data_IF_251959044490
#
_entry.id   IF_251959044490
#
_cell.length_a   1.000
_cell.length_b   1.000
_cell.length_c   1.000
_cell.angle_alpha   90.00
_cell.angle_beta   90.00
_cell.angle_gamma   90.00
#
_symmetry.space_group_name_H-M   'P 1'
#
loop_
_entity.id
_entity.type
_entity.pdbx_description
1 polymer ?
#
# COMPACT_ATOMS: atom_id res chain seq x y z
N UNK A 1 64.23 27.41 -35.88
CA UNK A 1 63.74 26.21 -35.01
C UNK A 1 62.65 26.58 -34.86
N UNK A 2 61.92 25.57 -35.22
CA UNK A 2 60.43 25.26 -35.16
C UNK A 2 59.52 25.29 -33.74
N UNK A 3 58.80 25.58 -33.67
CA UNK A 3 57.85 25.35 -32.50
C UNK A 3 56.10 24.75 -32.86
N UNK A 4 56.40 23.94 -32.27
CA UNK A 4 55.21 23.02 -33.16
C UNK A 4 53.74 23.26 -31.52
N UNK A 5 53.00 24.17 -31.76
CA UNK A 5 51.96 23.77 -31.01
C UNK A 5 50.74 22.54 -31.01
N UNK A 6 50.71 21.73 -30.13
CA UNK A 6 49.72 21.17 -30.38
C UNK A 6 48.32 20.89 -29.71
N UNK A 7 47.36 21.40 -30.22
CA UNK A 7 45.81 22.42 -29.83
C UNK A 7 45.46 20.65 -29.26
N UNK A 8 45.54 20.44 -27.99
CA UNK A 8 44.66 19.30 -27.75
C UNK A 8 42.54 19.79 -27.86
N UNK A 9 42.26 19.30 -28.99
CA UNK A 9 40.78 19.48 -28.66
C UNK A 9 40.41 18.00 -27.79
N UNK A 10 39.80 18.62 -26.69
CA UNK A 10 39.05 17.75 -25.66
C UNK A 10 37.48 18.40 -26.07
N UNK A 11 37.01 16.68 -26.78
CA UNK A 11 35.42 16.65 -26.99
C UNK A 11 34.87 15.84 -25.73
N UNK A 12 33.96 17.11 -24.97
CA UNK A 12 32.72 16.65 -24.20
C UNK A 12 31.80 15.68 -24.54
N UNK A 13 31.93 15.05 -24.45
CA UNK A 13 30.78 13.84 -24.45
C UNK A 13 29.83 14.23 -23.64
N UNK A 14 28.80 15.48 -24.32
CA UNK A 14 27.19 15.40 -23.12
C UNK A 14 26.18 14.45 -23.37
N UNK A 15 26.41 13.60 -22.43
CA UNK A 15 25.93 12.03 -22.24
C UNK A 15 24.49 12.96 -22.01
N UNK A 16 23.33 13.47 -22.97
CA UNK A 16 21.83 13.84 -22.19
C UNK A 16 21.25 12.52 -22.09
N UNK A 17 21.22 12.08 -20.83
CA UNK A 17 20.45 11.15 -20.21
C UNK A 17 19.14 11.84 -19.96
N UNK A 18 18.21 11.12 -20.97
CA UNK A 18 16.63 11.71 -21.53
C UNK A 18 16.09 10.73 -19.95
N UNK A 19 15.95 11.11 -19.30
CA UNK A 19 14.94 10.36 -18.05
C UNK A 19 13.77 10.13 -18.61
N UNK A 20 12.89 9.02 -18.71
CA UNK A 20 11.94 8.40 -19.13
C UNK A 20 11.15 8.59 -17.92
N UNK A 21 10.31 9.80 -17.92
CA UNK A 21 9.43 9.62 -16.83
C UNK A 21 8.20 8.57 -16.92
N UNK A 22 8.72 7.67 -15.72
CA UNK A 22 7.86 6.07 -15.35
C UNK A 22 6.11 6.66 -15.26
N UNK A 23 6.15 5.88 -16.23
CA UNK A 23 4.15 6.28 -16.90
C UNK A 23 3.34 5.01 -16.16
N UNK A 24 2.29 5.38 -15.30
CA UNK A 24 1.55 4.48 -14.58
C UNK A 24 0.31 4.40 -15.29
N UNK A 25 -0.20 3.17 -14.99
CA UNK A 25 -1.57 3.10 -15.50
C UNK A 25 -3.05 3.50 -14.78
N UNK A 26 -3.79 4.59 -15.80
CA UNK A 26 -4.50 5.00 -15.50
C UNK A 26 -5.83 4.14 -14.31
N UNK A 27 -5.96 2.84 -14.21
CA UNK A 27 -6.12 1.80 -13.80
C UNK A 27 -5.42 0.66 -13.17
N UNK A 28 -5.16 0.03 -12.19
CA UNK A 28 -4.97 -1.55 -12.19
C UNK A 28 -5.74 -1.97 -11.10
N UNK A 29 -5.53 -3.45 -11.07
CA UNK A 29 -6.02 -4.27 -9.65
C UNK A 29 -5.02 -4.28 -8.81
N UNK A 30 -4.77 -4.90 -7.86
CA UNK A 30 -4.49 -5.48 -6.43
C UNK A 30 -4.65 -6.64 -6.21
N UNK A 31 -4.01 -7.79 -6.52
CA UNK A 31 -4.75 -9.31 -5.54
C UNK A 31 -3.74 -9.07 -4.84
N UNK A 32 -4.57 -9.14 -3.43
CA UNK A 32 -3.82 -10.14 -2.22
C UNK A 32 -4.45 -11.43 -2.05
N UNK A 33 -3.36 -12.72 -1.82
CA UNK A 33 -3.68 -13.55 -1.50
C UNK A 33 -3.04 -13.92 0.10
N UNK A 34 -4.40 -14.05 1.00
CA UNK A 34 -4.14 -14.44 2.50
C UNK A 34 -4.38 -15.91 3.11
N UNK A 35 -3.95 -15.76 4.10
CA UNK A 35 -4.20 -17.18 4.79
C UNK A 35 -5.72 -17.33 5.68
N UNK A 36 -6.57 -16.53 5.34
CA UNK A 36 -8.09 -16.30 5.86
C UNK A 36 -8.55 -17.45 6.03
N UNK A 37 -9.02 -18.52 6.50
CA UNK A 37 -9.56 -19.46 6.65
C UNK A 37 -11.12 -19.54 6.89
N UNK A 38 -11.73 -19.81 5.71
CA UNK A 38 -13.00 -19.63 5.74
C UNK A 38 -13.85 -19.04 4.21
N UNK A 39 -12.50 -18.19 3.33
CA UNK A 39 -12.95 -17.34 2.43
C UNK A 39 -12.04 -18.45 1.24
N UNK A 40 -13.08 -18.33 0.09
CA UNK A 40 -12.60 -18.77 -1.08
C UNK A 40 -12.17 -17.79 -2.16
N UNK A 41 -12.08 -16.49 -1.88
CA UNK A 41 -11.36 -15.90 -2.85
C UNK A 41 -10.18 -14.97 -2.49
N UNK A 42 -9.36 -14.61 -2.88
CA UNK A 42 -8.41 -13.49 -2.62
C UNK A 42 -9.02 -11.69 -2.50
N UNK A 43 -7.99 -11.16 -1.78
CA UNK A 43 -9.01 -9.72 -1.71
C UNK A 43 -8.25 -9.25 -3.31
N UNK A 44 -9.33 -8.71 -4.44
CA UNK A 44 -9.25 -8.52 -5.55
C UNK A 44 -9.26 -6.66 -4.87
N UNK A 45 -8.59 -5.61 -5.07
CA UNK A 45 -9.00 -4.08 -4.94
C UNK A 45 -8.27 -3.68 -6.51
N UNK A 46 -9.63 -2.92 -7.04
CA UNK A 46 -9.15 -1.96 -8.43
C UNK A 46 -8.72 -0.92 -8.07
N UNK A 47 -7.47 -0.18 -8.48
CA UNK A 47 -7.19 1.16 -8.13
C UNK A 47 -7.44 2.23 -9.21
N UNK A 48 -7.69 3.08 -8.85
CA UNK A 48 -8.23 4.40 -10.06
C UNK A 48 -7.10 5.47 -9.69
N UNK A 49 -6.13 5.76 -10.63
CA UNK A 49 -5.30 6.67 -10.34
C UNK A 49 -6.12 7.94 -9.87
N UNK A 50 -6.82 8.63 -10.82
CA UNK A 50 -7.32 9.64 -11.04
C UNK A 50 -8.22 10.12 -9.76
N UNK A 51 -8.41 8.99 -8.76
CA UNK A 51 -8.96 8.99 -7.68
C UNK A 51 -8.12 9.47 -6.29
N UNK A 52 -6.46 9.25 -6.45
CA UNK A 52 -5.34 10.02 -5.36
C UNK A 52 -4.38 9.37 -5.95
N UNK A 53 -3.83 10.38 -7.54
CA UNK A 53 -2.53 9.97 -7.97
C UNK A 53 -1.40 9.41 -7.37
N UNK A 54 -1.17 10.86 -6.51
CA UNK A 54 0.39 10.43 -5.56
C UNK A 54 -0.02 9.01 -4.66
N UNK A 55 -1.10 8.70 -4.50
CA UNK A 55 -1.12 7.21 -3.52
C UNK A 55 -1.23 6.11 -4.46
N UNK A 56 -1.91 6.29 -5.50
CA UNK A 56 -1.87 4.89 -6.65
C UNK A 56 -0.89 4.66 -6.98
N UNK A 57 0.12 5.71 -7.58
CA UNK A 57 1.49 5.52 -8.20
C UNK A 57 2.53 5.11 -7.11
N UNK A 58 2.15 5.64 -5.45
CA UNK A 58 3.29 4.71 -4.70
C UNK A 58 3.39 3.43 -4.38
N UNK A 59 1.63 3.20 -4.35
CA UNK A 59 0.88 1.79 -4.06
C UNK A 59 1.84 0.92 -5.05
N UNK A 60 1.54 1.49 -6.69
CA UNK A 60 2.12 0.73 -7.74
C UNK A 60 3.43 0.37 -7.36
N UNK A 61 4.44 1.05 -6.79
CA UNK A 61 5.83 0.76 -7.05
C UNK A 61 6.13 0.43 -5.92
N UNK A 62 5.08 0.61 -4.66
CA UNK A 62 5.26 -0.28 -3.23
C UNK A 62 4.82 -2.38 -4.12
N UNK A 63 3.88 -2.35 -4.38
CA UNK A 63 3.18 -3.88 -4.76
C UNK A 63 4.29 -4.27 -5.79
N UNK A 64 5.23 -3.58 -6.70
CA UNK A 64 5.92 -3.84 -7.51
C UNK A 64 7.04 -4.03 -7.07
N UNK A 65 7.71 -3.88 -5.94
CA UNK A 65 9.23 -3.95 -4.66
C UNK A 65 9.05 -5.12 -4.21
N UNK A 66 10.22 -5.11 -3.24
CA UNK A 66 10.41 -6.39 -2.47
C UNK A 66 9.05 -6.06 -1.20
N UNK A 67 8.65 -4.83 -1.34
CA UNK A 67 7.59 -4.65 -0.14
C UNK A 67 7.20 -6.43 0.48
N UNK A 68 6.00 -6.50 -0.38
CA UNK A 68 5.38 -8.12 0.57
C UNK A 68 6.21 -9.53 0.06
N UNK A 69 7.65 -9.51 -0.08
CA UNK A 69 8.61 -10.66 -0.29
C UNK A 69 7.93 -11.85 0.55
N UNK A 70 7.85 -11.43 1.86
CA UNK A 70 7.37 -12.21 2.82
C UNK A 70 6.05 -11.62 3.39
N UNK A 71 5.06 -12.40 4.25
CA UNK A 71 3.74 -12.41 4.77
C UNK A 71 3.76 -10.53 5.26
N UNK A 72 3.13 -10.60 5.32
CA UNK A 72 2.41 -8.83 5.75
C UNK A 72 1.23 -9.26 6.93
N UNK A 73 1.00 -8.70 8.15
CA UNK A 73 0.34 -8.58 8.84
C UNK A 73 -0.92 -7.81 8.95
N UNK A 74 -2.10 -8.01 8.91
CA UNK A 74 -3.68 -7.54 9.43
C UNK A 74 -3.82 -7.16 10.40
N UNK A 75 -2.19 -5.99 11.07
CA UNK A 75 -2.14 -5.84 12.21
C UNK A 75 -3.74 -4.78 13.21
N UNK A 76 -4.32 -4.33 12.33
CA UNK A 76 -5.35 -3.69 13.37
C UNK A 76 -6.87 -3.83 12.78
N UNK A 77 -7.74 -4.02 13.06
CA UNK A 77 -8.90 -4.58 13.24
C UNK A 77 -10.38 -3.84 13.60
N UNK A 78 -10.99 -3.14 13.45
CA UNK A 78 -11.90 -2.99 14.16
C UNK A 78 -13.25 -2.69 13.37
N UNK A 79 -14.19 -3.96 14.19
CA UNK A 79 -15.49 -4.64 13.71
C UNK A 79 -16.13 -2.98 13.44
N UNK A 80 -17.05 -2.63 11.92
CA UNK A 80 -17.94 -2.17 11.94
C UNK A 80 -17.56 -0.38 11.60
N UNK A 81 -15.82 -1.01 11.19
CA UNK A 81 -14.52 0.80 10.76
C UNK A 81 -14.16 0.35 9.81
N UNK A 82 -13.05 -0.96 10.32
CA UNK A 82 -12.10 -0.83 9.41
C UNK A 82 -11.12 -2.29 9.59
N UNK A 83 -10.30 -2.32 8.61
CA UNK A 83 -8.92 -3.30 8.72
C UNK A 83 -8.01 -2.30 7.93
N UNK A 84 -6.75 -2.66 8.91
CA UNK A 84 -5.63 -1.80 8.68
C UNK A 84 -4.68 -2.82 8.44
N UNK A 85 -3.74 -2.65 7.44
CA UNK A 85 -2.58 -3.32 7.11
C UNK A 85 -1.22 -2.57 6.22
N UNK A 86 0.05 -3.06 5.57
CA UNK A 86 0.71 -2.08 5.11
C UNK A 86 1.82 -2.15 5.70
N UNK A 87 2.17 -2.89 6.87
CA UNK A 87 3.27 -2.77 7.53
C UNK A 87 4.15 -4.53 6.81
N UNK A 88 5.40 -3.98 6.40
CA UNK A 88 5.80 -5.44 6.39
C UNK A 88 6.18 -6.12 7.12
N UNK A 89 6.24 -7.31 7.04
CA UNK A 89 7.01 -8.75 7.74
C UNK A 89 8.41 -8.72 7.94
N UNK A 90 8.82 -7.86 7.31
CA UNK A 90 10.69 -7.67 6.83
C UNK A 90 10.63 -6.28 7.03
N UNK A 91 11.72 -5.95 8.42
CA UNK A 91 11.87 -4.42 9.25
C UNK A 91 12.20 -3.57 8.20
N UNK A 92 13.29 -4.39 7.03
CA UNK A 92 14.48 -3.95 6.34
C UNK A 92 13.69 -3.00 5.09
N UNK A 93 12.39 -3.55 4.70
CA UNK A 93 11.44 -2.84 3.31
C UNK A 93 10.51 -1.82 4.43
N UNK A 94 10.34 -1.95 5.84
CA UNK A 94 9.96 -0.69 6.46
C UNK A 94 10.33 0.18 6.40
N UNK A 95 11.85 0.20 6.56
CA UNK A 95 12.72 1.25 6.62
C UNK A 95 12.77 2.09 5.21
N UNK A 96 12.79 1.01 4.56
CA UNK A 96 13.46 1.49 2.75
C UNK A 96 12.42 2.69 2.62
N UNK A 97 10.55 2.32 2.47
CA UNK A 97 9.61 2.96 2.56
C UNK A 97 9.19 4.19 3.27
N UNK A 98 9.91 4.13 4.56
CA UNK A 98 9.67 5.17 5.54
C UNK A 98 9.89 6.44 4.89
N UNK A 99 9.38 7.34 4.19
CA UNK A 99 9.37 8.10 2.83
C UNK A 99 7.73 8.51 3.21
N UNK A 100 7.10 10.04 3.59
CA UNK A 100 5.99 10.40 3.47
C UNK A 100 5.56 10.69 2.13
N UNK A 101 4.81 10.68 1.28
CA UNK A 101 4.06 11.13 0.68
C UNK A 101 3.23 12.21 0.52
N UNK A 102 2.93 13.14 0.21
CA UNK A 102 2.00 14.30 0.04
C UNK A 102 0.73 14.26 0.12
N UNK A 103 0.14 14.86 0.69
CA UNK A 103 -1.61 14.91 0.23
C UNK A 103 -1.93 14.78 -1.05
N UNK A 104 -3.37 13.81 -1.29
CA UNK A 104 -4.06 13.63 -2.38
C UNK A 104 -5.31 14.32 -1.53
N UNK A 105 -6.01 15.55 -2.86
CA UNK A 105 -6.89 15.75 -2.55
C UNK A 105 -8.44 14.84 -2.20
N UNK A 106 -9.41 14.57 -1.50
CA UNK A 106 -10.60 13.77 -1.05
C UNK A 106 -11.36 13.99 -2.46
N UNK A 107 -11.38 12.72 -3.57
CA UNK A 107 -12.12 13.11 -4.51
C UNK A 107 -13.69 12.28 -4.60
N UNK A 108 -13.18 10.70 -3.94
CA UNK A 108 -14.11 10.05 -3.40
C UNK A 108 -14.23 9.35 -2.39
N UNK A 109 -16.04 9.28 -1.75
CA UNK A 109 -16.16 9.05 -0.05
C UNK A 109 -16.02 7.60 0.30
N UNK A 110 -15.28 7.65 1.21
CA UNK A 110 -14.83 6.17 2.18
C UNK A 110 -15.85 5.65 2.90
N UNK A 111 -16.26 4.77 1.53
CA UNK A 111 -17.91 3.80 1.55
C UNK A 111 -17.03 2.71 1.58
N UNK A 112 -17.85 1.40 2.03
CA UNK A 112 -17.84 -0.02 2.07
C UNK A 112 -17.02 -0.33 0.96
N UNK A 113 -15.71 -0.94 1.09
CA UNK A 113 -15.14 -1.66 0.41
C UNK A 113 -13.83 -0.57 0.02
N UNK A 114 -14.09 0.25 0.02
CA UNK A 114 -12.86 1.68 -0.49
C UNK A 114 -11.79 1.19 0.62
N UNK A 115 -10.42 1.75 -0.31
CA UNK A 115 -8.93 1.66 0.12
C UNK A 115 -8.41 2.64 0.51
N UNK A 116 -8.60 3.14 1.65
CA UNK A 116 -7.25 4.49 1.48
C UNK A 116 -6.21 4.14 2.72
N UNK A 117 -5.35 5.57 2.20
CA UNK A 117 -3.93 5.66 3.17
C UNK A 117 -4.47 5.67 4.98
N UNK A 118 -3.78 5.12 5.63
CA UNK A 118 -3.93 5.68 7.06
C UNK A 118 -2.85 6.64 7.07
N UNK A 119 -2.54 7.20 8.01
CA UNK A 119 -2.22 9.07 8.38
C UNK A 119 -1.87 9.16 9.91
N UNK A 120 -0.75 9.83 10.34
CA UNK A 120 -0.06 10.73 11.74
C UNK A 120 -0.80 11.95 11.47
N UNK A 121 -1.29 12.41 10.31
CA UNK A 121 -1.76 13.97 10.29
C UNK A 121 -1.13 14.19 8.81
N UNK A 122 -1.16 15.53 8.65
CA UNK A 122 -1.03 16.15 6.76
C UNK A 122 0.66 15.60 6.11
N UNK A 123 0.49 14.93 4.82
CA UNK A 123 1.35 14.76 4.22
C UNK A 123 2.21 14.09 5.28
N UNK A 124 2.02 12.48 5.94
CA UNK A 124 2.82 11.81 6.66
C UNK A 124 2.71 9.97 6.20
N UNK A 125 2.13 9.87 5.07
CA UNK A 125 1.39 8.52 4.46
C UNK A 125 2.38 8.42 4.18
N UNK A 126 2.97 6.76 4.10
CA UNK A 126 3.98 6.28 3.89
C UNK A 126 3.39 4.60 3.30
N UNK A 127 3.24 3.57 3.86
CA UNK A 127 2.89 1.89 2.96
C UNK A 127 1.64 1.59 4.16
N UNK A 128 1.17 2.38 4.93
CA UNK A 128 -0.34 1.91 5.71
C UNK A 128 -1.32 2.12 5.35
N UNK A 129 -2.00 1.47 5.03
CA UNK A 129 -3.64 1.66 4.68
C UNK A 129 -4.72 0.62 5.23
N UNK A 130 -5.76 0.62 4.75
CA UNK A 130 -7.01 0.25 5.12
C UNK A 130 -8.32 0.37 4.56
N UNK A 131 -9.02 -1.13 4.91
CA UNK A 131 -10.31 -1.20 4.15
C UNK A 131 -11.34 -0.67 4.84
N UNK A 132 -12.35 -0.15 4.27
CA UNK A 132 -13.54 0.51 5.16
C UNK A 132 -14.59 -1.04 5.18
N UNK A 133 -14.91 -1.30 5.90
CA UNK A 133 -15.70 -2.51 6.58
C UNK A 133 -17.68 -2.10 6.43
N UNK A 134 -17.54 -0.40 6.61
CA UNK A 134 -18.80 0.19 6.63
C UNK A 134 -18.69 1.25 6.04
N UNK A 135 -19.72 2.33 6.04
CA UNK A 135 -19.80 3.82 5.43
C UNK A 135 -18.94 4.74 6.59
N UNK A 136 -17.74 4.99 6.06
CA UNK A 136 -16.65 5.99 7.02
C UNK A 136 -16.40 7.24 6.30
N UNK A 137 -17.88 7.93 5.52
CA UNK A 137 -17.43 9.24 5.00
C UNK A 137 -17.23 10.44 6.04
N UNK A 138 -17.39 10.27 7.17
CA UNK A 138 -16.50 10.86 7.95
C UNK A 138 -15.49 11.25 8.28
N UNK A 139 -14.79 10.24 7.09
CA UNK A 139 -13.04 10.14 7.36
C UNK A 139 -12.91 11.57 6.32
N UNK A 140 -13.71 11.57 5.53
CA UNK A 140 -13.87 12.45 3.85
C UNK A 140 -12.92 14.06 4.30
N UNK A 141 -13.95 14.93 5.22
CA UNK A 141 -13.63 15.78 5.91
C UNK A 141 -11.79 15.98 6.68
N UNK A 142 -11.59 14.89 6.78
CA UNK A 142 -9.93 14.51 7.38
C UNK A 142 -8.99 14.28 6.95
N UNK A 143 -9.45 14.05 5.17
CA UNK A 143 -8.29 14.42 4.05
C UNK A 143 -7.66 12.58 4.11
N UNK A 144 -9.04 11.80 4.42
CA UNK A 144 -8.23 10.53 3.98
C UNK A 144 -9.09 10.23 2.26
N UNK A 145 -8.18 10.05 1.58
CA UNK A 145 -8.47 10.12 -0.12
C UNK A 145 -8.38 8.44 -0.39
N UNK A 146 -9.53 8.11 -0.64
CA UNK A 146 -9.75 6.83 -1.04
C UNK A 146 -8.70 6.86 -2.77
N UNK A 147 -8.51 5.62 -2.63
CA UNK A 147 -7.75 5.20 -4.31
C UNK A 147 -7.90 4.00 -4.41
N UNK A 148 -9.08 3.56 -4.35
CA UNK A 148 -9.95 1.99 -5.00
C UNK A 148 -10.88 1.32 -4.04
N UNK A 149 -11.12 0.27 -4.92
CA UNK A 149 -12.38 -0.24 -4.28
C UNK A 149 -12.33 -1.73 -4.42
N UNK A 150 -12.20 -2.64 -3.28
CA UNK A 150 -12.65 -3.81 -3.14
C UNK A 150 -13.75 -4.76 -4.48
N UNK A 151 -13.18 -5.10 -5.14
CA UNK A 151 -13.98 -5.76 -5.96
C UNK A 151 -14.66 -7.39 -5.91
N UNK A 152 -13.24 -8.03 -5.81
CA UNK A 152 -13.80 -9.57 -5.29
C UNK A 152 -12.64 -9.77 -3.65
N UNK A 153 -13.91 -10.50 -2.76
CA UNK A 153 -13.02 -11.21 -1.42
C UNK A 153 -13.33 -9.73 -0.23
N UNK A 154 -14.22 -9.02 -0.45
CA UNK A 154 -14.89 -8.15 0.45
C UNK A 154 -15.43 -9.06 1.63
N UNK A 155 -15.74 -10.39 1.65
CA UNK A 155 -16.16 -11.63 2.65
C UNK A 155 -14.83 -11.91 2.82
N UNK A 156 -14.06 -11.99 2.68
CA UNK A 156 -12.58 -12.22 3.05
C UNK A 156 -11.98 -11.26 3.73
N UNK A 157 -12.46 -10.04 3.14
CA UNK A 157 -11.31 -8.60 3.98
C UNK A 157 -12.53 -8.96 5.22
N UNK A 158 -13.77 -8.80 5.57
CA UNK A 158 -14.85 -8.86 6.99
C UNK A 158 -14.29 -10.20 7.77
N UNK A 159 -14.05 -11.39 7.15
CA UNK A 159 -13.38 -12.61 7.98
C UNK A 159 -12.07 -12.52 9.04
N UNK A 160 -11.28 -11.53 8.48
CA UNK A 160 -9.85 -11.29 8.74
C UNK A 160 -10.22 -11.45 10.82
N UNK A 161 -9.39 -12.34 11.07
CA UNK A 161 -9.33 -11.80 12.75
C UNK A 161 -9.21 -10.99 13.65
N UNK A 162 -9.55 -10.46 14.41
CA UNK A 162 -9.05 -9.02 14.68
C UNK A 162 -8.43 -9.50 16.15
N UNK A 163 -6.91 -9.09 15.72
CA UNK A 163 -5.97 -9.66 17.08
C UNK A 163 -6.39 -8.77 18.54
N UNK A 164 -6.92 -7.98 18.42
CA UNK A 164 -7.20 -7.16 19.69
C UNK A 164 -8.75 -6.93 20.10
N UNK A 165 -9.19 -8.22 20.48
CA UNK A 165 -10.86 -8.04 20.80
C UNK A 165 -11.15 -6.84 22.37
N UNK A 166 -11.72 -5.97 21.83
CA UNK A 166 -12.20 -5.10 22.83
C UNK A 166 -10.79 -3.32 22.84
N UNK A 167 -10.33 -3.36 22.19
CA UNK A 167 -9.54 -2.51 22.11
C UNK A 167 -9.68 -1.99 19.90
N UNK A 168 -9.25 -0.79 20.13
CA UNK A 168 -9.65 -0.06 18.68
C UNK A 168 -8.15 0.39 18.37
N UNK A 169 -6.94 0.08 18.77
CA UNK A 169 -5.54 0.64 18.51
C UNK A 169 -4.95 -0.31 17.66
N UNK A 170 -5.29 -1.43 17.33
CA UNK A 170 -4.66 -2.97 17.08
C UNK A 170 -3.47 -3.49 17.89
N UNK A 171 -2.68 -4.09 17.12
CA UNK A 171 -1.27 -4.62 17.45
C UNK A 171 -0.26 -3.09 18.07
N UNK A 172 0.62 -3.54 18.69
CA UNK A 172 2.14 -2.47 18.80
C UNK A 172 2.40 -2.53 17.43
N UNK A 173 2.36 -0.91 16.54
CA UNK A 173 2.52 -1.18 15.66
C UNK A 173 4.24 -1.00 15.36
N UNK A 174 5.11 -0.41 16.38
CA UNK A 174 6.49 0.17 16.96
C UNK A 174 7.02 -1.18 16.80
N UNK A 175 6.23 -2.11 17.53
CA UNK A 175 7.38 -3.62 17.57
C UNK A 175 6.82 -4.39 16.36
N UNK A 176 5.94 -4.34 16.17
CA UNK A 176 5.97 -5.21 14.60
C UNK A 176 6.65 -3.98 13.31
N UNK A 177 6.57 -3.19 13.15
CA UNK A 177 7.56 -2.78 12.25
C UNK A 177 9.30 -2.64 12.44
N UNK A 178 9.65 -2.83 13.55
CA UNK A 178 11.13 -2.96 14.08
C UNK A 178 11.75 -4.10 14.08
N UNK A 179 10.39 -5.29 14.93
CA UNK A 179 11.17 -6.60 14.67
C UNK A 179 10.34 -7.72 13.85
N UNK A 180 9.52 -7.18 13.25
CA UNK A 180 8.76 -8.17 11.95
C UNK A 180 7.92 -9.40 12.20
N UNK A 181 8.01 -10.50 11.37
CA UNK A 181 7.03 -11.63 11.45
C UNK A 181 7.26 -12.28 12.87
N UNK A 182 8.63 -12.41 12.96
CA UNK A 182 9.15 -12.94 14.52
C UNK A 182 8.57 -12.70 15.74
N UNK A 183 8.21 -11.22 15.87
CA UNK A 183 7.13 -10.76 16.99
C UNK A 183 6.04 -11.04 16.88
N UNK A 184 5.44 -10.74 15.92
CA UNK A 184 3.98 -10.59 15.15
C UNK A 184 3.56 -11.95 15.71
N UNK A 185 4.16 -12.99 14.93
CA UNK A 185 3.38 -14.49 14.66
C UNK A 185 3.76 -15.13 16.75
N UNK A 186 4.95 -14.54 17.26
CA UNK A 186 5.06 -14.87 18.65
C UNK A 186 3.70 -14.26 19.94
N UNK A 187 3.22 -13.22 19.38
CA UNK A 187 2.74 -12.25 20.33
C UNK A 187 1.43 -12.16 19.93
N UNK A 188 0.80 -12.95 18.53
CA UNK A 188 -0.29 -13.12 18.18
C UNK A 188 -0.60 -14.01 17.06
N UNK A 189 -0.70 -15.47 17.82
CA UNK A 189 -0.46 -16.54 17.09
C UNK A 189 -1.44 -16.74 15.71
N UNK A 190 -2.97 -16.01 16.43
CA UNK A 190 -4.22 -16.18 15.07
C UNK A 190 -3.93 -15.16 14.33
N UNK A 191 -3.20 -13.86 14.05
CA UNK A 191 -3.10 -13.37 12.83
C UNK A 191 -2.85 -13.58 11.83
N UNK A 192 -3.80 -12.85 10.89
CA UNK A 192 -4.04 -12.96 9.34
C UNK A 192 -3.03 -12.54 8.81
N UNK A 193 -2.63 -13.12 7.24
CA UNK A 193 -1.37 -12.48 6.82
C UNK A 193 -2.14 -12.03 5.23
N UNK A 194 -1.31 -11.35 4.69
CA UNK A 194 -1.05 -10.88 3.17
C UNK A 194 0.10 -11.93 3.10
N UNK A 195 -0.19 -12.95 2.25
CA UNK A 195 0.36 -14.20 2.01
C UNK A 195 1.62 -13.91 0.56
N UNK A 196 1.27 -13.52 -0.48
CA UNK A 196 1.54 -12.71 -1.67
C UNK A 196 0.81 -11.56 -2.36
N UNK A 197 1.36 -11.08 -2.80
CA UNK A 197 0.66 -9.95 -3.71
C UNK A 197 0.99 -9.81 -5.18
N UNK A 198 0.11 -9.40 -6.02
CA UNK A 198 0.42 -9.12 -7.72
C UNK A 198 -0.19 -7.95 -8.15
N UNK A 199 -0.03 -7.44 -9.66
CA UNK A 199 -0.36 -6.43 -9.92
C UNK A 199 -1.36 -7.30 -11.06
N UNK A 200 -2.86 -7.23 -10.77
CA UNK A 200 -3.05 -7.76 -12.61
C UNK A 200 -3.65 -6.29 -13.31
N UNK A 201 -4.28 -6.54 -14.74
CA UNK A 201 -5.16 -5.16 -15.29
C UNK A 201 -6.27 -5.98 -16.06
N UNK A 202 -6.47 -7.10 -15.58
CA UNK A 202 -8.23 -7.51 -15.74
C UNK A 202 -8.36 -7.65 -14.75
N UNK A 203 -9.21 -6.39 -13.57
CA UNK A 203 -10.01 -6.33 -13.19
C UNK A 203 -11.07 -6.88 -13.27
N UNK A 204 -11.67 -7.60 -11.66
CA UNK A 204 -13.28 -8.44 -11.99
C UNK A 204 -14.07 -7.14 -11.27
N UNK A 205 -15.16 -6.79 -12.16
CA UNK A 205 -16.19 -5.87 -12.12
C UNK A 205 -16.83 -6.95 -11.14
N UNK A 206 -17.39 -5.88 -10.12
CA UNK A 206 -18.16 -6.17 -8.48
C UNK A 206 -19.45 -6.95 -9.37
N UNK A 207 -19.33 -8.12 -8.52
CA UNK A 207 -21.02 -8.81 -8.66
C UNK A 207 -22.28 -8.16 -8.00
N UNK A 208 -22.89 -7.72 -8.83
CA UNK A 208 -24.13 -7.03 -8.04
C UNK A 208 -24.90 -7.97 -6.84
#
# INVERSE_FOLDING_TARGET
MSNFNLLFVVIFFLTIVNGLAQSYPETYCIRFDTDVKGASNPIIINITQKWAPLGANHLFDVINSQFYHVPSAFFRVVPKFVVQFGISGDPAQNKLWDKPIKDDPVLMSNTVGTLSYATAGPNTRTTQLFINYIDNSRLDPLGFAPLGIVTTGLDTANAIFNPTPGSSDGVDQDQYSTKGNPWIRLNYPQINFITKTSITYNCPVPSN
#
